data_IF_168337477833
#
_entry.id   IF_168337477833
#
_cell.length_a   1.000
_cell.length_b   1.000
_cell.length_c   1.000
_cell.angle_alpha   90.00
_cell.angle_beta   90.00
_cell.angle_gamma   90.00
#
_symmetry.space_group_name_H-M   'P 1'
#
loop_
_entity.id
_entity.type
_entity.pdbx_description
1 polymer ?
#
# COMPACT_ATOMS: atom_id res chain seq x y z
N UNK A 1 -18.92 15.34 -2.28
CA UNK A 1 -18.01 14.61 -1.22
C UNK A 1 -17.49 13.91 -1.44
N UNK A 2 -15.80 14.17 -1.27
CA UNK A 2 -14.41 13.20 -1.13
C UNK A 2 -14.09 12.51 0.23
N UNK A 3 -15.33 11.20 0.14
CA UNK A 3 -14.78 10.88 1.63
C UNK A 3 -13.80 9.89 1.32
N UNK A 4 -12.46 10.10 1.77
CA UNK A 4 -11.71 9.19 1.89
C UNK A 4 -12.21 8.60 3.04
N UNK A 5 -11.93 7.17 3.05
CA UNK A 5 -12.73 6.09 4.34
C UNK A 5 -11.39 5.56 4.37
N UNK A 6 -10.75 5.58 5.63
CA UNK A 6 -10.05 4.49 7.00
C UNK A 6 -10.38 2.83 6.77
N UNK A 7 -9.58 2.22 5.82
CA UNK A 7 -10.27 1.16 6.25
C UNK A 7 -9.37 0.33 6.77
N UNK A 8 -7.84 0.10 7.12
CA UNK A 8 -7.11 -0.61 7.69
C UNK A 8 -5.64 -0.01 8.03
N UNK A 9 -4.99 -0.26 8.65
CA UNK A 9 -3.84 -0.01 10.04
C UNK A 9 -3.29 -1.47 10.39
N UNK A 10 -1.75 -1.43 9.69
CA UNK A 10 -0.80 -2.11 10.87
C UNK A 10 0.22 -1.42 11.06
N UNK A 11 0.53 -1.95 12.88
CA UNK A 11 1.86 -1.78 13.06
C UNK A 11 3.26 -2.86 12.96
N UNK A 12 4.16 -2.66 12.55
CA UNK A 12 5.18 -3.76 12.08
C UNK A 12 6.20 -3.62 12.70
N UNK A 13 7.11 -4.33 13.25
CA UNK A 13 8.34 -4.04 13.60
C UNK A 13 9.55 -3.34 12.58
N UNK A 14 9.62 -3.47 10.79
CA UNK A 14 10.08 -3.35 10.23
C UNK A 14 9.48 -3.57 8.90
N UNK A 15 10.01 -2.44 7.78
CA UNK A 15 9.31 -2.11 6.63
C UNK A 15 10.06 -3.71 5.67
N UNK A 16 10.43 -4.64 6.24
CA UNK A 16 10.83 -5.78 5.31
C UNK A 16 9.94 -6.58 4.70
N UNK A 17 10.10 -6.73 2.99
CA UNK A 17 8.83 -7.65 2.61
C UNK A 17 8.29 -8.59 3.15
N UNK A 18 8.63 -9.56 3.81
CA UNK A 18 7.72 -10.49 4.92
C UNK A 18 6.83 -9.66 5.48
N UNK A 19 7.28 -8.90 6.09
CA UNK A 19 6.53 -7.93 7.34
C UNK A 19 5.36 -7.53 6.53
N UNK A 20 5.28 -6.35 5.11
CA UNK A 20 4.87 -5.94 4.28
C UNK A 20 3.58 -6.82 3.63
N UNK A 21 4.24 -7.94 3.29
CA UNK A 21 2.93 -9.43 2.69
C UNK A 21 2.41 -9.51 3.53
N UNK A 22 3.01 -9.74 5.04
CA UNK A 22 1.41 -10.59 6.47
C UNK A 22 0.33 -9.59 6.04
N UNK A 23 1.16 -8.21 6.46
CA UNK A 23 -0.05 -6.95 6.35
C UNK A 23 -1.26 -7.11 4.96
N UNK A 24 -0.51 -6.77 4.17
CA UNK A 24 -1.04 -7.11 2.44
C UNK A 24 -2.78 -8.01 2.55
N UNK A 25 -2.08 -9.09 2.96
CA UNK A 25 -2.76 -10.21 3.36
C UNK A 25 -3.88 -10.35 4.22
N UNK A 26 -3.15 -9.69 5.35
CA UNK A 26 -4.43 -9.22 6.26
C UNK A 26 -5.73 -8.19 5.33
N UNK A 27 -5.03 -7.07 4.63
CA UNK A 27 -5.97 -5.85 4.22
C UNK A 27 -6.92 -6.67 3.21
N UNK A 28 -6.16 -7.13 2.38
CA UNK A 28 -7.21 -7.79 0.93
C UNK A 28 -7.97 -9.17 1.79
N UNK A 29 -7.81 -9.78 2.98
CA UNK A 29 -8.92 -10.83 3.30
C UNK A 29 -10.21 -9.80 4.33
N UNK A 30 -9.43 -8.97 4.96
CA UNK A 30 -10.82 -7.48 5.76
C UNK A 30 -11.67 -7.27 4.74
N UNK A 31 -10.44 -6.93 3.23
CA UNK A 31 -11.35 -5.76 2.24
C UNK A 31 -11.71 -5.94 1.25
N UNK A 32 -12.81 -6.97 0.53
CA UNK A 32 -12.57 -7.61 -0.62
C UNK A 32 -12.86 -6.74 -1.94
N UNK A 33 -13.11 -5.27 -1.45
CA UNK A 33 -13.06 -4.09 -2.39
C UNK A 33 -11.65 -3.84 -3.08
N UNK A 34 -11.01 -4.60 -2.36
CA UNK A 34 -9.13 -4.42 -2.68
C UNK A 34 -8.81 -4.22 -4.34
N UNK A 35 -9.69 -5.38 -4.79
CA UNK A 35 -9.77 -5.89 -6.33
C UNK A 35 -9.90 -4.75 -7.05
N UNK A 36 -10.26 -3.48 -6.59
CA UNK A 36 -10.99 -1.83 -7.49
C UNK A 36 -9.20 -1.11 -7.46
N UNK A 37 -8.12 -1.44 -6.92
CA UNK A 37 -7.51 -0.79 -6.18
C UNK A 37 -6.43 -0.72 -7.49
N UNK A 38 -6.42 0.78 -8.09
CA UNK A 38 -5.53 1.15 -9.23
C UNK A 38 -4.74 1.98 -8.82
N UNK A 39 -3.77 2.40 -7.93
CA UNK A 39 -3.11 3.16 -7.76
C UNK A 39 -2.36 2.78 -6.05
N UNK A 40 -1.47 2.65 -6.31
CA UNK A 40 -1.03 2.32 -4.42
C UNK A 40 0.08 3.97 -4.41
N UNK A 41 0.18 4.24 -3.24
CA UNK A 41 0.73 5.67 -3.20
C UNK A 41 1.94 5.45 -2.04
N UNK A 42 2.89 5.51 -2.22
CA UNK A 42 4.30 5.43 -0.97
C UNK A 42 4.94 6.98 -1.41
N UNK A 43 6.25 6.23 0.30
CA UNK A 43 7.08 7.52 0.30
C UNK A 43 7.90 7.21 -0.89
N UNK A 44 9.53 8.20 -0.47
CA UNK A 44 10.25 8.08 -1.55
C UNK A 44 10.94 7.35 -1.42
N UNK A 45 11.41 6.88 0.07
CA UNK A 45 12.67 5.79 0.57
C UNK A 45 12.12 4.23 0.94
N UNK A 46 10.63 4.10 0.69
CA UNK A 46 9.94 3.16 0.93
C UNK A 46 10.99 1.61 -0.40
N UNK A 47 11.43 0.79 0.42
CA UNK A 47 12.04 -0.08 -0.38
C UNK A 47 11.49 -1.55 -1.10
N UNK A 48 10.24 -1.86 -0.49
CA UNK A 48 9.32 -2.69 -0.81
C UNK A 48 8.75 -2.83 -2.16
N UNK A 49 9.00 -2.19 -3.19
CA UNK A 49 7.87 -1.85 -4.65
C UNK A 49 7.35 -3.03 -4.91
N UNK A 50 8.77 -3.76 -4.70
CA UNK A 50 8.49 -5.18 -6.07
C UNK A 50 7.11 -6.16 -4.71
N UNK A 51 7.03 -6.15 -3.88
CA UNK A 51 5.74 -6.82 -2.94
C UNK A 51 4.79 -6.03 -3.52
N UNK A 52 4.56 -4.27 -3.59
CA UNK A 52 3.29 -3.95 -3.69
C UNK A 52 2.93 -4.02 -4.96
N UNK A 53 3.77 -4.68 -6.37
CA UNK A 53 3.61 -5.12 -7.55
C UNK A 53 2.57 -6.22 -7.40
N UNK A 54 3.38 -6.97 -6.90
CA UNK A 54 3.37 -8.58 -6.52
C UNK A 54 1.33 -8.64 -6.20
N UNK A 55 1.72 -7.85 -5.25
CA UNK A 55 0.24 -7.24 -4.31
C UNK A 55 -0.60 -7.22 -5.36
N UNK A 56 -0.31 -5.92 -6.06
CA UNK A 56 -1.49 -4.84 -6.90
C UNK A 56 -1.16 -4.81 -8.09
N UNK A 57 -0.78 -6.15 -9.26
CA UNK A 57 -0.30 -5.95 -10.50
C UNK A 57 -1.15 -5.20 -11.31
N UNK A 58 -2.20 -4.94 -11.14
CA UNK A 58 -3.35 -3.58 -11.79
C UNK A 58 -3.39 -2.22 -11.72
N UNK A 59 -2.50 -2.25 -10.44
CA UNK A 59 -2.34 -0.83 -9.73
C UNK A 59 -0.78 -0.19 -10.12
N UNK A 60 -1.11 1.15 -10.27
CA UNK A 60 -0.13 2.03 -10.73
C UNK A 60 0.58 2.38 -9.40
N UNK A 61 2.01 2.17 -9.18
CA UNK A 61 2.94 3.11 -8.25
C UNK A 61 3.04 4.19 -8.10
N UNK A 62 3.02 5.17 -7.46
CA UNK A 62 3.20 6.63 -7.76
C UNK A 62 3.82 6.65 -6.31
N UNK A 63 4.79 7.79 -6.50
CA UNK A 63 5.44 8.55 -5.44
C UNK A 63 4.50 10.12 -4.57
N UNK A 64 4.38 9.75 -3.14
CA UNK A 64 3.70 10.53 -2.23
C UNK A 64 4.06 12.06 -2.86
N UNK A 65 2.96 13.10 -3.39
CA UNK A 65 3.72 14.20 -3.57
C UNK A 65 4.34 15.07 -2.27
N UNK A 66 3.69 14.78 -1.29
CA UNK A 66 4.28 15.62 0.03
C UNK A 66 5.27 15.33 0.46
N UNK A 67 6.12 14.22 -0.01
CA UNK A 67 7.36 14.06 -0.08
C UNK A 67 8.47 14.07 -0.76
N UNK A 68 7.73 14.35 -2.17
CA UNK A 68 8.88 14.84 -3.17
C UNK A 68 8.83 16.29 -3.15
N UNK A 69 8.24 17.04 -2.96
CA UNK A 69 8.31 18.85 -2.93
C UNK A 69 9.31 18.93 -1.60
N UNK A 70 10.00 18.36 -0.75
CA UNK A 70 11.09 19.01 0.10
C UNK A 70 12.44 18.81 -0.32
#
# INVERSE_FOLDING_TARGET
MLQGQYVYHSLVESEMADNLSFCLKEFKESNPAWVNIRVVVTDKDFNEKDVLADAFPDARQLLCQFHVID
#
